data_IF_275499105375
#
_entry.id   IF_275499105375
#
_cell.length_a   1.000
_cell.length_b   1.000
_cell.length_c   1.000
_cell.angle_alpha   90.00
_cell.angle_beta   90.00
_cell.angle_gamma   90.00
#
_symmetry.space_group_name_H-M   'P 1'
#
loop_
_entity.id
_entity.type
_entity.pdbx_description
1 polymer ?
#
# COMPACT_ATOMS: atom_id res chain seq x y z
N UNK A 1 -23.22 0.70 -18.83
CA UNK A 1 -23.78 1.31 -17.43
C UNK A 1 -25.22 1.68 -17.49
N UNK A 2 -25.85 1.06 -18.84
CA UNK A 2 -27.55 0.96 -19.24
C UNK A 2 -28.02 -0.22 -18.30
N UNK A 3 -27.73 -1.09 -17.90
CA UNK A 3 -28.75 -2.23 -16.79
C UNK A 3 -29.06 -1.95 -15.57
N UNK A 4 -27.95 -1.54 -14.58
CA UNK A 4 -27.99 -0.62 -13.58
C UNK A 4 -29.64 0.37 -13.44
N UNK A 5 -29.78 1.21 -14.20
CA UNK A 5 -30.46 2.24 -14.15
C UNK A 5 -31.72 1.65 -14.28
N UNK A 6 -32.48 0.55 -14.81
CA UNK A 6 -33.17 0.03 -15.03
C UNK A 6 -34.33 -0.51 -13.73
N UNK A 7 -33.58 -0.85 -12.34
CA UNK A 7 -33.53 -1.84 -11.12
C UNK A 7 -33.99 -0.61 -10.14
N UNK A 8 -33.90 0.60 -10.50
CA UNK A 8 -34.09 1.35 -9.30
C UNK A 8 -35.44 2.23 -9.37
N UNK A 9 -36.92 1.83 -10.32
CA UNK A 9 -37.59 2.57 -10.32
C UNK A 9 -38.63 2.78 -9.04
N UNK A 10 -38.33 1.63 -8.55
CA UNK A 10 -39.05 2.21 -7.19
C UNK A 10 -38.52 3.28 -5.57
N UNK A 11 -39.63 3.70 -5.10
CA UNK A 11 -39.82 5.25 -4.57
C UNK A 11 -39.24 5.40 -3.06
N UNK A 12 -37.93 4.42 -2.57
CA UNK A 12 -37.44 4.16 -1.22
C UNK A 12 -36.67 5.51 -0.96
N UNK A 13 -37.12 6.62 -0.21
CA UNK A 13 -36.01 7.79 0.51
C UNK A 13 -34.62 6.57 0.84
N UNK A 14 -33.97 6.84 0.33
CA UNK A 14 -32.23 6.58 0.79
C UNK A 14 -31.83 7.68 1.79
N UNK A 15 -31.91 7.24 3.18
CA UNK A 15 -31.19 8.48 3.97
C UNK A 15 -29.86 8.42 3.68
N UNK A 16 -29.31 9.59 3.96
CA UNK A 16 -27.42 9.39 3.53
C UNK A 16 -27.40 9.04 4.75
N UNK A 17 -27.56 7.58 5.58
CA UNK A 17 -26.92 6.62 6.36
C UNK A 17 -25.92 5.99 6.12
N UNK A 18 -24.84 5.84 6.91
CA UNK A 18 -23.38 5.03 6.46
C UNK A 18 -22.54 6.34 6.56
N UNK A 19 -20.86 6.05 6.44
CA UNK A 19 -19.90 6.99 6.64
C UNK A 19 -20.05 8.29 7.10
N UNK A 20 -20.79 9.16 6.36
CA UNK A 20 -21.30 10.40 6.39
C UNK A 20 -21.47 10.75 8.22
N UNK A 21 -22.33 9.64 8.29
CA UNK A 21 -23.10 10.02 9.62
C UNK A 21 -22.47 9.33 10.88
N UNK A 22 -22.22 8.21 10.47
CA UNK A 22 -21.44 7.28 11.58
C UNK A 22 -19.97 7.36 11.59
N UNK A 23 -19.70 7.55 10.90
CA UNK A 23 -17.50 7.99 10.60
C UNK A 23 -16.80 8.10 12.36
N UNK A 24 -18.01 8.78 13.32
CA UNK A 24 -17.24 9.35 14.46
C UNK A 24 -17.37 7.76 15.91
N UNK A 25 -18.52 7.52 15.53
CA UNK A 25 -18.67 5.97 16.17
C UNK A 25 -17.53 4.85 15.75
N UNK A 26 -17.34 4.60 14.13
CA UNK A 26 -16.34 4.20 13.91
C UNK A 26 -14.80 3.40 14.25
N UNK A 27 -14.63 4.11 14.68
CA UNK A 27 -13.57 4.12 15.95
C UNK A 27 -13.89 2.96 17.40
N UNK A 28 -15.23 3.75 18.17
CA UNK A 28 -15.34 2.99 18.98
C UNK A 28 -16.51 1.63 18.65
N UNK A 29 -17.38 1.02 17.55
CA UNK A 29 -17.32 0.19 16.97
C UNK A 29 -16.91 -1.02 16.46
N UNK A 30 -15.16 -0.24 16.15
CA UNK A 30 -14.52 -1.54 15.55
C UNK A 30 -13.58 -2.23 17.01
N UNK A 31 -13.48 -0.85 17.90
CA UNK A 31 -12.77 -1.65 19.00
C UNK A 31 -13.47 -2.48 20.25
N UNK A 32 -14.74 -2.35 19.83
CA UNK A 32 -16.00 -3.30 20.00
C UNK A 32 -16.20 -4.67 19.32
N UNK A 33 -16.16 -4.58 18.12
CA UNK A 33 -15.83 -6.10 17.81
C UNK A 33 -15.46 -6.82 17.64
N UNK A 34 -16.50 -8.22 18.32
CA UNK A 34 -15.57 -9.88 18.15
C UNK A 34 -15.90 -10.47 16.42
N UNK A 35 -14.52 -11.36 16.67
CA UNK A 35 -14.57 -12.60 15.93
C UNK A 35 -16.12 -13.52 15.63
N UNK A 36 -16.48 -12.91 14.63
CA UNK A 36 -17.93 -13.65 14.34
C UNK A 36 -19.00 -12.99 14.58
N UNK A 37 -18.82 -11.97 14.66
CA UNK A 37 -19.96 -10.74 14.47
C UNK A 37 -20.29 -10.32 13.01
N UNK A 38 -21.50 -9.81 13.22
CA UNK A 38 -21.85 -9.22 11.87
C UNK A 38 -21.13 -7.72 11.56
N UNK A 39 -20.23 -7.60 10.68
CA UNK A 39 -19.81 -6.05 10.39
C UNK A 39 -21.16 -5.05 9.66
N UNK A 40 -21.42 -4.21 10.42
CA UNK A 40 -22.46 -3.31 10.06
C UNK A 40 -22.37 -2.29 8.88
N UNK A 41 -22.36 -2.89 7.90
CA UNK A 41 -21.53 -2.65 6.32
C UNK A 41 -22.52 -1.48 6.16
N UNK A 42 -23.93 -1.50 6.20
CA UNK A 42 -24.89 -0.12 6.00
C UNK A 42 -24.40 1.12 6.65
N UNK A 43 -23.73 0.99 7.88
CA UNK A 43 -24.03 1.69 8.84
C UNK A 43 -22.37 2.47 8.41
N UNK A 44 -21.06 1.86 8.17
CA UNK A 44 -20.08 2.24 8.44
C UNK A 44 -19.23 2.25 6.54
N UNK A 45 -19.86 2.22 5.97
CA UNK A 45 -19.50 1.62 4.48
C UNK A 45 -20.65 2.43 3.14
N UNK A 46 -22.01 2.63 4.08
CA UNK A 46 -23.20 2.99 3.12
C UNK A 46 -23.77 2.26 1.76
N UNK A 47 -24.53 2.18 1.52
CA UNK A 47 -25.40 1.33 0.39
C UNK A 47 -24.60 1.61 -0.48
N UNK A 48 -24.77 0.24 -1.31
CA UNK A 48 -23.22 0.09 -2.29
C UNK A 48 -23.53 1.10 -3.90
N UNK A 49 -25.08 1.50 -4.10
CA UNK A 49 -25.16 2.64 -4.66
C UNK A 49 -24.62 3.98 -4.38
N UNK A 50 -24.60 4.35 -2.81
CA UNK A 50 -23.03 5.67 -2.50
C UNK A 50 -22.19 5.53 -2.78
N UNK A 51 -21.37 3.99 -2.34
CA UNK A 51 -20.36 4.27 -2.83
C UNK A 51 -19.69 4.33 -4.00
N UNK A 52 -20.86 3.21 -4.73
CA UNK A 52 -20.19 3.80 -6.57
C UNK A 52 -20.10 4.87 -6.63
N UNK A 53 -21.39 6.31 -5.86
CA UNK A 53 -21.27 7.26 -6.57
C UNK A 53 -20.04 8.36 -5.54
N UNK A 54 -19.69 8.22 -4.69
CA UNK A 54 -18.82 8.80 -3.54
C UNK A 54 -17.64 8.28 -3.12
N UNK A 55 -17.37 6.95 -3.55
CA UNK A 55 -15.79 6.53 -2.56
C UNK A 55 -16.32 5.21 -4.08
N UNK A 56 -15.98 4.71 -5.28
CA UNK A 56 -15.78 3.29 -5.80
C UNK A 56 -15.46 2.55 -4.75
N UNK A 57 -13.98 2.74 -4.05
CA UNK A 57 -13.39 1.77 -3.40
C UNK A 57 -12.78 2.48 -2.03
N UNK A 58 -13.88 2.68 -1.48
CA UNK A 58 -13.06 3.09 0.08
C UNK A 58 -14.02 2.10 0.57
N UNK A 59 -13.10 0.60 0.85
CA UNK A 59 -13.12 -0.44 1.69
C UNK A 59 -12.08 -0.08 3.06
N UNK A 60 -12.09 1.09 3.19
CA UNK A 60 -11.29 1.42 4.65
C UNK A 60 -11.92 1.32 5.58
N UNK A 61 -13.33 1.13 6.37
CA UNK A 61 -13.99 0.94 7.14
C UNK A 61 -14.08 -0.98 7.59
N UNK A 62 -13.99 -1.68 6.62
CA UNK A 62 -13.69 -3.42 6.53
C UNK A 62 -12.34 -3.27 6.67
N UNK A 63 -10.98 -2.51 6.12
CA UNK A 63 -9.44 -2.84 6.25
C UNK A 63 -9.37 -2.69 7.24
N UNK A 64 -9.54 -1.27 8.28
CA UNK A 64 -9.43 -1.11 9.87
C UNK A 64 -10.07 -1.95 10.50
N UNK A 65 -11.09 -2.54 10.34
CA UNK A 65 -11.85 -4.30 10.88
C UNK A 65 -11.01 -5.03 10.54
N UNK A 66 -10.25 -5.41 9.59
CA UNK A 66 -9.53 -6.50 9.24
C UNK A 66 -8.19 -6.04 10.02
N UNK A 67 -7.51 -5.02 10.17
CA UNK A 67 -6.12 -4.60 10.79
C UNK A 67 -6.42 -4.79 12.74
N UNK A 68 -7.69 -4.50 12.53
CA UNK A 68 -8.30 -4.56 14.22
C UNK A 68 -8.20 -5.83 14.76
N UNK A 69 -9.20 -6.86 13.94
CA UNK A 69 -8.75 -8.08 14.05
C UNK A 69 -7.60 -9.10 13.76
N UNK A 70 -6.92 -9.01 13.19
CA UNK A 70 -5.84 -9.30 12.98
C UNK A 70 -4.23 -9.32 13.47
N UNK A 71 -4.07 -8.20 13.57
CA UNK A 71 -2.38 -8.01 13.57
C UNK A 71 -2.74 -6.42 14.84
N UNK A 72 -3.49 -5.37 14.76
CA UNK A 72 -2.82 -4.42 14.93
C UNK A 72 -1.62 -3.49 15.14
N UNK A 73 -0.79 -4.33 13.95
CA UNK A 73 0.74 -3.98 14.28
C UNK A 73 0.82 -2.88 13.47
N UNK A 74 1.76 -1.86 13.35
CA UNK A 74 2.30 -1.05 12.40
C UNK A 74 3.95 -1.12 12.55
N UNK A 75 4.42 -1.64 11.35
CA UNK A 75 5.97 -1.49 11.08
C UNK A 75 6.49 -0.38 10.83
N UNK A 76 7.12 0.40 11.83
CA UNK A 76 8.30 1.45 10.95
C UNK A 76 9.37 1.05 10.32
N UNK A 77 9.23 1.22 9.43
CA UNK A 77 10.61 1.22 8.76
C UNK A 77 12.11 2.44 8.70
N UNK A 78 13.23 1.85 9.22
CA UNK A 78 13.54 2.91 9.09
C UNK A 78 14.57 3.70 7.63
N UNK A 79 15.09 4.39 7.17
CA UNK A 79 15.42 4.99 5.92
C UNK A 79 16.60 4.01 5.43
N UNK A 80 16.87 3.63 6.33
CA UNK A 80 18.47 2.69 5.46
C UNK A 80 17.22 1.02 5.18
N UNK A 81 16.90 0.72 5.92
CA UNK A 81 15.82 -0.27 5.82
C UNK A 81 15.20 -0.15 4.26
N UNK A 82 14.10 0.77 4.11
CA UNK A 82 13.47 1.35 3.18
C UNK A 82 14.02 1.75 1.62
N UNK A 83 15.66 2.14 1.68
CA UNK A 83 16.08 2.36 0.96
C UNK A 83 16.83 1.14 0.33
N UNK A 84 16.97 -0.30 1.21
CA UNK A 84 17.80 -1.15 0.67
C UNK A 84 16.67 -2.22 0.31
N UNK A 85 15.49 -2.05 0.76
CA UNK A 85 13.72 -2.42 0.20
C UNK A 85 13.22 -2.17 -1.05
N UNK A 86 13.36 -0.80 -1.34
CA UNK A 86 13.11 -0.26 -2.62
C UNK A 86 14.14 -0.63 -4.04
N UNK A 87 15.44 -0.37 -3.11
CA UNK A 87 16.53 -1.17 -4.23
C UNK A 87 16.74 -2.71 -4.31
N UNK A 88 15.95 -2.93 -3.69
CA UNK A 88 16.09 -4.96 -4.23
C UNK A 88 14.82 -5.28 -5.64
N UNK A 89 15.03 -6.32 -6.44
CA UNK A 89 14.24 -6.42 -7.44
C UNK A 89 13.65 -7.90 -6.60
N UNK A 90 12.06 -8.31 -7.17
CA UNK A 90 11.29 -9.33 -6.91
C UNK A 90 10.93 -9.52 -8.11
N UNK A 91 11.54 -9.77 -9.28
CA UNK A 91 11.36 -10.38 -10.60
C UNK A 91 11.23 -11.19 -10.99
N UNK A 92 11.41 -12.21 -9.57
CA UNK A 92 11.63 -14.04 -9.72
C UNK A 92 10.82 -14.42 -8.69
N UNK A 93 10.13 -13.70 -7.99
CA UNK A 93 8.89 -14.21 -6.95
C UNK A 93 7.20 -14.02 -7.16
N UNK A 94 7.20 -14.66 -6.87
CA UNK A 94 5.47 -15.03 -7.06
C UNK A 94 4.88 -14.58 -5.71
N UNK A 95 3.06 -14.12 -5.77
CA UNK A 95 2.82 -13.12 -4.76
C UNK A 95 2.62 -14.41 -3.92
N UNK A 96 2.30 -15.74 -4.10
CA UNK A 96 2.19 -16.79 -3.59
C UNK A 96 3.58 -16.98 -2.34
N UNK A 97 4.60 -16.89 -3.10
CA UNK A 97 5.91 -16.88 -2.55
C UNK A 97 6.47 -16.15 -0.98
N UNK A 98 5.46 -14.56 -0.90
CA UNK A 98 5.39 -13.82 -0.23
C UNK A 98 4.64 -14.30 1.19
N UNK A 99 6.05 -14.23 2.45
CA UNK A 99 5.22 -14.91 3.40
C UNK A 99 4.67 -13.71 4.50
N UNK A 100 3.50 -13.40 3.76
CA UNK A 100 2.82 -12.35 4.42
C UNK A 100 2.65 -12.70 6.15
N UNK A 101 3.38 -11.47 6.89
CA UNK A 101 3.34 -12.07 8.54
C UNK A 101 1.87 -11.97 9.41
N UNK A 102 1.07 -11.11 8.50
CA UNK A 102 -0.64 -11.09 8.85
C UNK A 102 -1.59 -10.97 7.73
N UNK A 103 -2.79 -11.20 7.63
CA UNK A 103 -3.34 -11.10 6.71
C UNK A 103 -3.72 -9.04 7.03
N UNK A 104 -3.65 -8.61 7.85
CA UNK A 104 -3.92 -7.37 7.74
C UNK A 104 -2.72 -6.40 8.53
N UNK A 105 -1.94 -5.42 8.24
CA UNK A 105 -0.93 -4.46 8.64
C UNK A 105 -0.44 -3.60 7.70
N UNK A 106 -0.44 -2.44 8.74
CA UNK A 106 0.20 -1.04 8.58
C UNK A 106 1.93 -1.13 8.55
N UNK A 107 1.85 -0.43 7.13
CA UNK A 107 3.76 0.13 7.10
C UNK A 107 3.72 1.65 7.59
N UNK A 108 4.69 2.13 8.18
CA UNK A 108 4.62 3.48 8.24
C UNK A 108 6.11 4.08 7.49
N UNK A 109 6.70 4.66 6.97
CA UNK A 109 7.76 4.61 5.76
C UNK A 109 8.29 6.16 6.46
N UNK A 110 9.76 5.81 6.84
CA UNK A 110 10.84 6.95 6.49
C UNK A 110 11.01 7.95 5.75
N UNK A 111 10.74 7.99 4.33
CA UNK A 111 10.85 8.48 3.69
C UNK A 111 9.55 8.32 2.67
N UNK A 112 8.24 9.85 2.23
CA UNK A 112 7.18 9.10 1.87
C UNK A 112 7.39 8.72 0.07
N UNK A 113 6.28 7.84 0.03
CA UNK A 113 5.97 7.66 -1.12
C UNK A 113 5.47 8.90 -2.29
N UNK A 114 6.18 9.28 -3.06
CA UNK A 114 5.99 10.47 -3.66
C UNK A 114 5.10 9.86 -5.11
N UNK A 115 4.13 10.26 -5.56
CA UNK A 115 3.02 10.40 -6.98
C UNK A 115 2.61 11.47 -7.65
N UNK A 116 2.55 11.48 -8.85
CA UNK A 116 1.76 12.90 -9.10
C UNK A 116 0.37 13.03 -9.33
N UNK A 117 -0.85 14.10 -8.98
CA UNK A 117 -1.59 13.87 -9.43
C UNK A 117 -1.71 14.46 -10.31
N UNK A 118 -3.49 14.31 -10.99
CA UNK A 118 -4.23 14.74 -12.31
C UNK A 118 -3.32 16.39 -12.39
N UNK A 119 -3.69 17.42 -11.43
CA UNK A 119 -2.69 18.50 -11.33
C UNK A 119 -1.16 18.95 -11.65
N UNK A 120 -0.80 17.56 -11.04
CA UNK A 120 0.73 17.51 -11.74
C UNK A 120 1.00 18.12 -10.41
N UNK A 121 0.73 18.54 -9.11
CA UNK A 121 1.26 18.11 -7.99
C UNK A 121 1.51 17.00 -7.57
N UNK A 122 2.52 17.27 -6.25
CA UNK A 122 3.41 16.12 -6.22
C UNK A 122 2.26 15.43 -4.38
N UNK A 123 2.04 14.21 -4.40
CA UNK A 123 1.26 13.93 -3.27
C UNK A 123 2.50 12.75 -2.26
N UNK A 124 2.50 12.84 -0.82
CA UNK A 124 3.57 12.25 -0.01
C UNK A 124 2.20 10.90 0.22
N UNK A 125 3.38 9.92 0.38
CA UNK A 125 2.40 8.63 0.98
C UNK A 125 3.08 7.76 1.82
N UNK A 126 3.00 8.14 3.34
CA UNK A 126 3.76 8.14 4.40
C UNK A 126 3.53 6.35 5.07
N UNK A 127 2.52 6.36 4.97
CA UNK A 127 1.75 4.88 5.49
C UNK A 127 0.96 3.62 4.44
N UNK A 128 1.81 2.75 4.37
CA UNK A 128 1.20 1.50 3.40
C UNK A 128 -0.10 0.38 4.42
N UNK A 129 -1.09 0.86 4.21
CA UNK A 129 -1.94 -0.39 5.03
C UNK A 129 -2.22 -1.43 4.13
N UNK A 130 -1.65 -2.98 3.93
CA UNK A 130 -1.97 -4.08 3.83
C UNK A 130 -3.36 -4.64 4.32
N UNK A 131 -4.22 -5.11 3.42
CA UNK A 131 -5.42 -6.21 4.02
C UNK A 131 -5.98 -6.89 3.16
N UNK A 132 -5.41 -8.15 3.46
CA UNK A 132 -6.37 -9.09 2.79
C UNK A 132 -8.02 -9.04 3.41
N UNK A 133 -8.67 -8.77 2.41
CA UNK A 133 -9.96 -8.86 1.72
C UNK A 133 -10.70 -9.68 1.33
N UNK A 134 -11.45 -10.76 1.86
CA UNK A 134 -12.80 -11.06 0.66
C UNK A 134 -13.47 -10.10 0.65
N UNK A 135 -13.51 -9.67 -0.65
CA UNK A 135 -14.82 -8.85 -1.42
C UNK A 135 -15.95 -9.24 -1.31
N UNK A 136 -16.71 -8.44 -0.57
CA UNK A 136 -18.17 -9.03 0.23
C UNK A 136 -18.97 -8.48 -0.98
N UNK A 137 -18.79 -7.96 -2.04
CA UNK A 137 -19.65 -7.17 -3.20
C UNK A 137 -19.17 -8.30 -4.48
N UNK A 138 -18.24 -8.49 -4.62
CA UNK A 138 -18.22 -9.21 -5.99
C UNK A 138 -18.01 -10.78 -6.05
N UNK A 139 -18.10 -11.13 -4.28
CA UNK A 139 -18.19 -13.04 -4.11
C UNK A 139 -16.59 -13.35 -4.36
N UNK A 140 -16.18 -13.88 -3.67
CA UNK A 140 -14.81 -14.60 -3.65
C UNK A 140 -13.55 -14.21 -4.52
N UNK A 141 -13.53 -13.27 -4.64
CA UNK A 141 -12.27 -12.43 -4.62
C UNK A 141 -11.25 -12.44 -3.10
N UNK A 142 -10.19 -13.06 -3.34
CA UNK A 142 -9.36 -13.43 -2.71
C UNK A 142 -8.07 -12.04 -3.29
N UNK A 143 -8.21 -10.86 -2.84
CA UNK A 143 -7.56 -9.49 -3.10
C UNK A 143 -6.64 -9.27 -1.48
N UNK A 144 -5.18 -8.87 -2.07
CA UNK A 144 -4.61 -8.02 -1.46
C UNK A 144 -5.13 -6.75 -1.35
N UNK A 145 -5.71 -5.99 -0.99
CA UNK A 145 -5.48 -4.46 -1.35
C UNK A 145 -4.65 -3.93 -0.43
N UNK A 146 -3.58 -2.70 -0.93
CA UNK A 146 -2.16 -1.78 -0.52
C UNK A 146 -3.14 -0.66 -0.69
N UNK A 147 -3.53 0.03 0.60
CA UNK A 147 -3.73 1.62 0.37
C UNK A 147 -2.46 2.50 1.06
N UNK A 148 -1.78 3.52 0.62
CA UNK A 148 -1.11 4.05 0.51
C UNK A 148 -1.81 5.25 0.89
N UNK A 149 -1.64 5.88 2.40
CA UNK A 149 -2.09 6.55 3.06
C UNK A 149 -1.01 8.21 2.81
N UNK A 150 -1.78 9.11 2.78
CA UNK A 150 -1.04 10.40 2.64
C UNK A 150 -0.87 11.11 4.35
N UNK A 151 -0.21 11.97 4.44
CA UNK A 151 -0.17 12.58 6.12
C UNK A 151 -0.66 13.64 5.69
N UNK A 152 -1.39 14.13 4.57
CA UNK A 152 -2.84 15.54 4.36
C UNK A 152 -4.03 14.80 4.91
N UNK A 153 -4.03 13.16 5.17
CA UNK A 153 -5.41 13.10 5.72
C UNK A 153 -5.82 13.38 7.28
N UNK A 154 -4.51 13.99 8.09
CA UNK A 154 -4.99 14.92 9.06
C UNK A 154 -5.43 15.97 9.23
N UNK A 155 -5.55 16.67 7.97
CA UNK A 155 -5.65 18.20 7.55
C UNK A 155 -7.34 18.10 6.97
N UNK A 156 -7.88 16.91 7.55
CA UNK A 156 -9.33 17.00 7.61
C UNK A 156 -10.06 18.30 8.21
N UNK A 157 -10.78 19.00 7.39
CA UNK A 157 -12.42 19.32 8.13
C UNK A 157 -13.29 18.79 7.88
N UNK A 158 -14.22 18.35 9.26
CA UNK A 158 -15.63 17.78 9.27
C UNK A 158 -16.38 18.50 7.83
N UNK A 159 -17.04 17.71 6.89
CA UNK A 159 -18.06 18.15 6.69
C UNK A 159 -19.30 18.56 7.40
N UNK A 160 -19.37 19.98 6.88
CA UNK A 160 -20.46 20.69 7.75
C UNK A 160 -21.66 20.08 7.55
N UNK A 161 -22.71 20.66 8.48
CA UNK A 161 -24.18 19.89 8.20
C UNK A 161 -25.24 19.93 6.70
N UNK A 162 -24.77 21.52 6.22
CA UNK A 162 -25.37 21.96 5.32
C UNK A 162 -24.83 21.08 4.20
N UNK A 163 -23.85 20.85 4.04
CA UNK A 163 -22.42 20.46 2.76
C UNK A 163 -23.63 18.97 3.00
N UNK A 164 -23.66 17.61 3.74
CA UNK A 164 -24.24 17.08 4.01
C UNK A 164 -25.58 16.71 3.56
N UNK A 165 -26.27 17.99 3.69
CA UNK A 165 -27.75 18.31 3.38
C UNK A 165 -28.02 18.66 1.52
N UNK A 166 -26.95 19.04 1.04
CA UNK A 166 -26.77 18.98 -0.42
C UNK A 166 -26.42 17.92 -0.90
N UNK A 167 -25.67 16.84 -0.18
CA UNK A 167 -25.56 15.63 -0.75
C UNK A 167 -26.65 14.73 -0.92
N UNK A 168 -27.49 15.30 0.00
CA UNK A 168 -28.86 14.49 0.49
C UNK A 168 -29.75 14.33 -0.72
N UNK A 169 -29.88 16.07 -0.99
CA UNK A 169 -30.57 16.93 -1.67
C UNK A 169 -30.50 15.84 -2.99
N UNK A 170 -29.06 16.02 -3.19
CA UNK A 170 -28.55 15.42 -4.67
C UNK A 170 -28.60 14.03 -4.91
N UNK A 171 -28.42 13.28 -4.26
CA UNK A 171 -28.82 11.60 -3.98
C UNK A 171 -30.17 11.74 -4.15
N UNK A 172 -30.96 12.39 -3.85
CA UNK A 172 -32.48 11.67 -3.54
C UNK A 172 -33.12 12.32 -4.77
N UNK A 173 -32.41 13.21 -5.47
CA UNK A 173 -33.17 13.75 -6.52
C UNK A 173 -32.69 13.22 -8.00
N UNK A 174 -31.36 12.21 -7.74
CA UNK A 174 -31.06 11.27 -8.87
C UNK A 174 -29.85 12.77 -9.98
N UNK A 175 -29.79 13.32 -9.25
CA UNK A 175 -29.10 14.47 -10.34
C UNK A 175 -27.85 14.25 -10.11
N UNK A 176 -26.92 12.65 -10.53
CA UNK A 176 -25.60 12.41 -10.84
C UNK A 176 -24.79 13.91 -11.20
N UNK A 177 -24.78 14.93 -12.13
CA UNK A 177 -24.15 15.83 -12.34
C UNK A 177 -24.02 16.75 -11.08
N UNK A 178 -25.03 16.75 -10.40
CA UNK A 178 -24.90 17.73 -9.15
C UNK A 178 -24.05 17.15 -8.02
N UNK A 179 -23.86 15.98 -7.97
CA UNK A 179 -23.57 15.13 -7.15
C UNK A 179 -22.08 14.76 -7.41
N UNK A 180 -22.06 15.33 -8.49
CA UNK A 180 -20.08 15.47 -8.93
C UNK A 180 -19.89 16.57 -8.94
N UNK A 181 -20.79 17.93 -9.66
CA UNK A 181 -20.20 18.68 -9.11
C UNK A 181 -20.00 19.01 -7.42
N UNK A 182 -20.81 18.68 -6.79
CA UNK A 182 -20.59 18.62 -4.92
C UNK A 182 -19.36 18.34 -4.69
N UNK A 183 -18.80 17.01 -5.27
CA UNK A 183 -17.70 16.46 -5.28
C UNK A 183 -16.72 16.92 -5.65
N UNK A 184 -16.68 17.29 -6.88
CA UNK A 184 -15.42 18.14 -7.53
C UNK A 184 -15.36 19.23 -6.53
N UNK A 185 -16.69 20.29 -6.23
CA UNK A 185 -16.22 21.26 -5.42
C UNK A 185 -15.74 21.23 -3.71
N UNK A 186 -16.21 19.61 -3.14
CA UNK A 186 -16.01 19.77 -1.88
C UNK A 186 -14.89 18.60 -1.49
N UNK A 187 -14.70 17.50 -2.45
CA UNK A 187 -13.46 16.95 -2.50
C UNK A 187 -12.35 17.54 -3.15
N UNK A 188 -12.43 18.20 -3.99
CA UNK A 188 -11.57 19.25 -4.65
C UNK A 188 -10.34 17.64 -5.74
N UNK A 189 -9.49 18.47 -5.98
CA UNK A 189 -8.64 17.17 -6.63
C UNK A 189 -7.95 16.81 -5.19
N UNK A 190 -8.59 17.15 -4.30
CA UNK A 190 -7.68 16.71 -2.86
C UNK A 190 -8.39 15.38 -2.31
N UNK A 191 -9.25 15.12 -2.36
CA UNK A 191 -9.58 13.80 -2.66
C UNK A 191 -8.40 12.23 -2.83
N UNK A 192 -8.77 12.51 -4.24
CA UNK A 192 -8.17 11.38 -5.03
C UNK A 192 -6.56 11.40 -4.38
N UNK A 193 -6.15 12.57 -4.23
CA UNK A 193 -4.39 12.89 -3.79
C UNK A 193 -4.47 12.31 -2.40
N UNK A 194 -5.37 12.26 -1.56
CA UNK A 194 -5.01 11.52 0.13
C UNK A 194 -4.90 9.75 0.27
N UNK A 195 -5.40 9.00 -0.65
CA UNK A 195 -5.25 7.51 -0.68
C UNK A 195 -5.02 7.43 -2.24
N UNK A 196 -3.71 6.44 -2.18
CA UNK A 196 -4.22 5.50 -3.30
C UNK A 196 -3.97 4.00 -3.15
N UNK A 197 -4.90 3.41 -3.97
CA UNK A 197 -5.39 2.00 -3.70
C UNK A 197 -4.99 1.11 -5.07
N UNK A 198 -4.08 -0.12 -4.88
CA UNK A 198 -4.01 -1.51 -5.52
C UNK A 198 -4.12 -1.84 -5.32
N UNK A 199 -4.81 -3.34 -5.93
CA UNK A 199 -4.72 -4.80 -5.25
C UNK A 199 -3.85 -5.51 -5.91
N UNK A 200 -4.56 -7.22 -4.94
CA UNK A 200 -3.37 -8.12 -6.01
C UNK A 200 -4.31 -9.18 -5.91
N UNK A 201 -4.57 -9.71 -7.23
CA UNK A 201 -5.50 -10.98 -6.99
C UNK A 201 -4.62 -12.40 -7.00
N UNK A 202 -4.74 -12.93 -5.78
CA UNK A 202 -4.39 -14.14 -5.01
C UNK A 202 -4.30 -15.23 -6.22
N UNK A 203 -5.54 -15.48 -6.60
CA UNK A 203 -5.99 -16.68 -7.85
C UNK A 203 -5.00 -16.86 -8.88
N UNK A 204 -4.39 -15.51 -9.15
CA UNK A 204 -3.79 -15.34 -9.98
C UNK A 204 -2.12 -15.57 -9.85
N UNK A 205 -1.71 -16.28 -9.55
CA UNK A 205 -0.50 -16.64 -9.04
C UNK A 205 0.50 -15.97 -10.08
N UNK A 206 0.96 -14.77 -10.18
CA UNK A 206 1.99 -14.33 -10.76
C UNK A 206 3.29 -13.90 -10.48
N UNK A 207 3.97 -13.56 -11.15
CA UNK A 207 5.10 -12.74 -10.77
C UNK A 207 4.45 -11.58 -10.30
N UNK A 208 5.66 -11.13 -8.66
CA UNK A 208 5.03 -10.05 -7.80
C UNK A 208 5.53 -8.13 -9.24
N UNK A 209 6.05 -8.60 -9.84
CA UNK A 209 6.34 -7.31 -11.22
C UNK A 209 5.34 -7.59 -11.85
N UNK A 210 4.65 -8.35 -12.13
CA UNK A 210 3.54 -8.77 -13.31
C UNK A 210 2.15 -8.02 -12.70
N UNK A 211 1.59 -8.51 -11.28
CA UNK A 211 0.71 -7.98 -10.61
C UNK A 211 0.19 -6.80 -10.74
N UNK A 212 1.46 -5.86 -10.53
CA UNK A 212 1.37 -4.55 -10.16
C UNK A 212 1.02 -3.95 -10.79
N UNK A 213 1.24 -4.72 -12.40
CA UNK A 213 0.79 -3.54 -14.18
C UNK A 213 -0.59 -4.64 -14.62
N UNK A 214 -1.00 -5.55 -14.10
CA UNK A 214 -2.18 -6.24 -14.66
C UNK A 214 -3.31 -5.55 -13.86
N UNK A 215 -3.38 -4.82 -12.64
CA UNK A 215 -4.26 -4.39 -12.33
C UNK A 215 -4.33 -2.65 -12.01
N UNK A 216 -4.07 -2.12 -12.50
CA UNK A 216 -3.67 -0.71 -13.12
C UNK A 216 -5.04 -0.63 -13.83
N UNK A 217 -4.88 -1.38 -14.90
CA UNK A 217 -5.80 -1.46 -16.03
C UNK A 217 -7.45 -1.57 -15.80
N UNK A 218 -7.79 -2.29 -14.59
CA UNK A 218 -9.05 -2.71 -14.28
C UNK A 218 -10.06 -1.60 -13.74
N UNK A 219 -9.71 -0.86 -12.89
CA UNK A 219 -10.11 0.24 -11.63
C UNK A 219 -10.38 1.66 -12.26
N UNK A 220 -9.40 2.31 -12.97
CA UNK A 220 -9.49 3.67 -13.53
C UNK A 220 -10.10 3.84 -14.53
N UNK A 221 -10.12 2.36 -15.77
CA UNK A 221 -10.85 2.96 -16.97
C UNK A 221 -12.28 1.62 -16.78
N UNK A 222 -13.35 2.57 -17.03
CA UNK A 222 -14.76 1.45 -17.66
C UNK A 222 -14.08 0.51 -18.56
N UNK A 223 -14.48 -0.73 -18.84
CA UNK A 223 -14.22 -1.66 -19.92
C UNK A 223 -13.93 -1.00 -21.25
N UNK A 224 -14.73 -0.14 -21.55
CA UNK A 224 -14.76 0.87 -22.65
C UNK A 224 -13.55 1.01 -23.21
N UNK A 225 -12.69 1.61 -22.73
CA UNK A 225 -11.55 2.61 -22.75
C UNK A 225 -10.45 1.46 -23.17
N UNK A 226 -10.15 0.59 -23.03
CA UNK A 226 -9.11 -0.54 -22.70
C UNK A 226 -8.24 -0.80 -24.07
N UNK A 227 -8.85 -0.44 -25.04
CA UNK A 227 -7.86 -0.85 -26.57
C UNK A 227 -7.22 -0.02 -27.20
N UNK A 228 -6.96 1.23 -26.02
CA UNK A 228 -5.84 2.27 -27.18
C UNK A 228 -4.90 3.03 -25.57
N UNK A 229 -4.68 1.71 -24.55
CA UNK A 229 -3.38 2.16 -24.05
C UNK A 229 -2.04 1.42 -24.20
N UNK A 230 -1.04 1.67 -24.32
CA UNK A 230 -0.24 1.26 -24.51
C UNK A 230 0.64 0.78 -22.93
N UNK A 231 0.86 -0.51 -23.36
CA UNK A 231 1.79 -1.22 -22.37
C UNK A 231 2.85 -0.64 -21.68
N UNK A 232 3.19 0.78 -21.72
CA UNK A 232 4.25 1.63 -21.48
C UNK A 232 3.80 1.58 -19.70
N UNK A 233 5.14 0.76 -19.07
CA UNK A 233 5.43 0.29 -17.92
C UNK A 233 5.28 1.37 -16.82
N UNK A 234 5.62 2.62 -17.03
CA UNK A 234 5.94 3.70 -16.55
C UNK A 234 4.44 4.65 -15.43
N UNK A 235 3.77 4.28 -15.49
CA UNK A 235 2.48 4.71 -15.20
C UNK A 235 2.81 5.25 -13.52
N UNK A 236 2.54 4.16 -12.89
CA UNK A 236 2.52 4.47 -11.38
C UNK A 236 3.86 4.30 -10.39
N UNK A 237 5.07 4.78 -10.58
CA UNK A 237 5.67 4.32 -9.56
C UNK A 237 5.97 3.72 -8.18
N UNK A 238 5.22 4.81 -7.42
CA UNK A 238 5.12 4.67 -5.94
C UNK A 238 4.48 3.32 -5.81
N UNK A 239 3.68 2.51 -6.73
CA UNK A 239 3.41 1.27 -6.20
C UNK A 239 3.82 0.40 -6.66
N UNK A 240 4.81 0.00 -7.36
CA UNK A 240 6.15 -0.55 -7.56
C UNK A 240 7.09 -0.03 -6.63
N UNK A 241 7.52 0.78 -5.93
CA UNK A 241 8.06 1.43 -4.49
C UNK A 241 7.08 0.75 -3.53
N UNK A 242 6.26 0.58 -3.20
CA UNK A 242 5.53 0.17 -2.17
C UNK A 242 4.83 -1.46 -2.20
N UNK A 243 5.08 -2.15 -3.51
CA UNK A 243 4.74 -3.34 -3.42
C UNK A 243 6.69 -3.77 -3.21
N UNK A 244 7.64 -3.13 -2.83
CA UNK A 244 9.06 -3.76 -3.04
C UNK A 244 9.54 -3.32 -1.66
N UNK A 245 8.67 -2.70 -1.11
CA UNK A 245 8.93 -2.22 0.32
C UNK A 245 7.99 -3.40 1.39
N UNK A 246 6.76 -3.72 0.59
CA UNK A 246 5.86 -4.43 1.46
C UNK A 246 6.34 -5.84 1.70
N UNK A 247 6.23 -6.13 0.18
CA UNK A 247 6.78 -8.15 0.15
C UNK A 247 8.41 -7.87 0.31
N UNK A 248 9.48 -7.06 0.56
CA UNK A 248 10.54 -7.14 0.62
C UNK A 248 11.00 -7.31 2.40
N UNK A 249 9.82 -5.88 3.42
CA UNK A 249 9.67 -6.33 4.03
C UNK A 249 9.60 -7.86 4.63
N UNK A 250 8.24 -8.60 4.03
CA UNK A 250 7.68 -9.50 4.38
C UNK A 250 8.55 -10.72 4.49
N UNK A 251 9.93 -10.67 3.37
CA UNK A 251 10.81 -11.54 3.07
C UNK A 251 12.09 -11.60 4.01
N UNK A 252 12.15 -10.02 4.72
CA UNK A 252 13.47 -9.41 5.00
C UNK A 252 13.01 -9.86 6.90
N UNK A 253 11.47 -9.97 7.56
CA UNK A 253 11.36 -10.67 8.57
C UNK A 253 11.69 -12.24 8.60
N UNK A 254 11.32 -13.06 7.84
CA UNK A 254 12.28 -14.20 7.96
C UNK A 254 13.64 -14.28 8.20
N UNK A 255 14.17 -13.97 7.68
CA UNK A 255 15.03 -13.88 7.88
C UNK A 255 15.95 -13.21 9.18
N UNK A 256 15.21 -12.62 9.87
CA UNK A 256 15.70 -12.15 11.31
C UNK A 256 15.83 -13.78 12.44
N UNK A 257 16.53 -13.64 13.07
CA UNK A 257 17.36 -14.89 14.05
C UNK A 257 16.11 -14.59 14.97
N UNK A 258 15.67 -15.69 15.61
CA UNK A 258 15.20 -16.13 16.20
C UNK A 258 15.02 -15.10 17.69
N UNK A 259 16.59 -14.90 18.15
CA UNK A 259 16.71 -13.99 19.09
C UNK A 259 16.87 -12.73 18.97
N UNK A 260 16.63 -11.99 17.65
CA UNK A 260 16.98 -10.54 17.18
C UNK A 260 15.93 -9.67 17.98
N UNK A 261 16.03 -8.89 18.83
CA UNK A 261 15.74 -7.70 19.62
C UNK A 261 14.55 -7.30 18.13
N UNK A 262 14.70 -7.28 17.15
CA UNK A 262 13.61 -6.53 16.38
C UNK A 262 12.70 -7.88 15.96
N UNK A 263 12.88 -8.94 16.04
CA UNK A 263 12.08 -10.19 16.18
C UNK A 263 11.30 -10.46 17.41
N UNK A 264 10.79 -9.56 18.13
CA UNK A 264 10.02 -9.57 19.68
C UNK A 264 8.53 -10.18 19.26
N UNK A 265 7.88 -10.78 20.17
CA UNK A 265 7.12 -11.44 20.32
C UNK A 265 5.67 -11.49 19.02
N UNK A 266 6.28 -10.95 17.78
CA UNK A 266 5.32 -11.18 16.68
C UNK A 266 4.55 -12.04 16.26
N UNK A 267 5.40 -13.06 16.34
CA UNK A 267 4.23 -14.47 16.06
C UNK A 267 3.06 -14.90 17.06
N UNK A 268 3.35 -14.48 18.18
CA UNK A 268 2.56 -14.68 19.02
C UNK A 268 0.81 -14.14 19.24
N UNK A 269 -0.02 -14.63 19.33
CA UNK A 269 -1.31 -14.12 19.91
C UNK A 269 -1.50 -13.31 21.22
N UNK A 270 -2.16 -11.83 21.30
CA UNK A 270 -1.70 -10.88 22.38
C UNK A 270 -2.09 -11.99 23.45
N UNK A 271 -1.07 -12.25 24.82
CA UNK A 271 -1.43 -13.10 25.64
C UNK A 271 -2.77 -12.86 26.52
N UNK A 272 -3.42 -13.83 26.57
CA UNK A 272 -4.75 -13.83 27.43
C UNK A 272 -4.67 -13.16 28.79
N UNK A 273 -5.50 -12.44 28.97
CA UNK A 273 -4.99 -11.53 30.01
C UNK A 273 -5.33 -9.64 29.89
N UNK A 274 -4.43 -9.59 28.85
CA UNK A 274 -4.32 -7.91 28.69
C UNK A 274 -5.66 -7.92 27.70
N UNK A 275 -6.65 -6.11 28.01
CA UNK A 275 -7.74 -6.11 27.24
C UNK A 275 -6.85 -5.92 25.35
N UNK A 276 -7.18 -7.25 24.69
CA UNK A 276 -6.11 -7.06 23.15
C UNK A 276 -6.80 -5.46 22.59
N UNK A 277 -7.82 -5.02 22.79
CA UNK A 277 -8.48 -3.73 22.34
C UNK A 277 -7.30 -2.25 22.46
N UNK A 278 -6.96 -2.37 23.75
CA UNK A 278 -5.94 -1.12 24.34
C UNK A 278 -4.63 -1.07 23.22
N UNK A 279 -4.47 0.14 22.53
CA UNK A 279 -3.34 -0.01 22.43
C UNK A 279 -2.52 1.06 23.64
N UNK A 280 -2.22 0.41 24.40
CA UNK A 280 -1.42 0.61 25.82
C UNK A 280 -0.15 1.18 26.02
N UNK A 281 0.63 0.70 24.85
CA UNK A 281 2.18 1.00 24.38
C UNK A 281 2.37 1.09 23.28
N UNK A 282 3.86 1.93 23.06
CA UNK A 282 4.63 1.96 21.64
C UNK A 282 4.97 0.29 21.39
N UNK A 283 5.08 -0.76 22.48
CA UNK A 283 5.28 -2.22 21.90
C UNK A 283 4.18 -2.50 20.81
N UNK A 284 3.25 -2.25 20.54
CA UNK A 284 2.50 -2.28 19.46
C UNK A 284 3.13 -1.86 18.02
N UNK A 285 4.00 -1.17 18.27
CA UNK A 285 4.81 -0.05 16.76
C UNK A 285 5.90 -1.07 17.02
N UNK A 286 5.85 -1.88 15.77
CA UNK A 286 6.88 -2.49 15.67
C UNK A 286 8.28 -1.89 14.89
N UNK A 287 9.14 -1.45 15.46
CA UNK A 287 10.14 -1.10 14.86
C UNK A 287 11.38 -1.95 14.34
N UNK A 288 11.52 -1.71 13.04
CA UNK A 288 12.48 -2.36 12.04
C UNK A 288 13.01 -1.53 11.09
N UNK A 289 14.07 -1.95 11.94
CA UNK A 289 15.68 -1.09 11.61
C UNK A 289 16.50 -2.26 10.67
N UNK A 290 17.42 -1.73 10.03
CA UNK A 290 17.99 -2.69 9.12
C UNK A 290 19.56 -3.50 10.50
N UNK A 291 19.62 -4.54 10.16
CA UNK A 291 20.49 -5.29 10.81
C UNK A 291 21.88 -4.67 10.35
N UNK A 292 22.15 -3.79 9.03
CA UNK A 292 23.13 -3.55 8.25
C UNK A 292 22.74 -1.54 8.90
N UNK A 293 23.53 -1.23 8.65
CA UNK A 293 24.08 -0.07 9.09
C UNK A 293 24.83 0.78 7.75
N UNK A 294 23.90 1.53 6.69
CA UNK A 294 24.50 1.71 5.75
C UNK A 294 25.40 3.00 5.95
N UNK A 295 26.89 3.41 5.44
CA UNK A 295 27.60 4.03 5.52
C UNK A 295 27.30 5.13 4.60
N UNK A 296 27.35 6.21 4.81
CA UNK A 296 27.01 7.62 4.10
C UNK A 296 26.82 7.60 2.35
N UNK A 297 28.13 6.75 1.95
CA UNK A 297 28.28 6.48 0.63
C UNK A 297 27.36 5.67 -0.07
N UNK A 298 27.13 4.32 0.66
CA UNK A 298 26.69 3.76 0.08
C UNK A 298 24.81 4.14 0.12
N UNK A 299 24.42 5.25 1.51
CA UNK A 299 23.36 5.61 1.41
C UNK A 299 23.01 6.84 0.00
N UNK A 300 23.91 7.72 -0.08
CA UNK A 300 23.83 8.20 -1.65
C UNK A 300 23.71 7.30 -2.49
N UNK A 301 24.83 6.50 -2.86
CA UNK A 301 24.64 5.57 -3.58
C UNK A 301 23.18 4.74 -3.71
N UNK A 302 22.58 4.27 -2.89
CA UNK A 302 21.50 3.01 -3.28
C UNK A 302 20.50 4.46 -2.96
N UNK A 303 19.75 5.39 -2.94
CA UNK A 303 18.92 6.89 -3.01
C UNK A 303 19.37 7.23 -4.30
N UNK A 304 20.42 7.46 -5.06
CA UNK A 304 20.31 7.54 -5.97
C UNK A 304 19.94 6.48 -7.35
N UNK A 305 20.60 5.48 -6.60
CA UNK A 305 20.02 4.67 -8.01
C UNK A 305 18.52 4.44 -7.76
N UNK A 306 17.94 4.03 -6.78
CA UNK A 306 16.34 4.11 -6.27
C UNK A 306 15.76 5.47 -7.09
N UNK A 307 16.41 6.89 -7.42
CA UNK A 307 15.67 7.39 -7.95
C UNK A 307 15.66 7.49 -9.32
N UNK A 308 16.59 7.15 -9.90
CA UNK A 308 17.00 7.34 -11.11
C UNK A 308 16.02 6.43 -11.71
N UNK A 309 16.22 5.16 -11.31
CA UNK A 309 14.94 3.81 -11.41
C UNK A 309 13.68 4.69 -11.17
N UNK A 310 12.92 5.58 -10.72
CA UNK A 310 11.77 5.74 -10.28
C UNK A 310 11.30 6.89 -11.81
N UNK A 311 12.69 7.51 -12.40
CA UNK A 311 12.79 8.70 -13.48
C UNK A 311 12.60 7.48 -14.74
N UNK A 312 12.99 6.31 -14.54
CA UNK A 312 12.81 5.41 -15.67
C UNK A 312 14.24 5.08 -16.53
N UNK A 313 15.58 5.98 -15.97
CA UNK A 313 16.79 6.09 -16.66
C UNK A 313 17.24 4.53 -15.88
N UNK A 314 17.84 3.56 -17.30
CA UNK A 314 18.55 2.57 -17.07
C UNK A 314 20.07 2.57 -17.81
N UNK A 315 20.98 2.23 -17.19
CA UNK A 315 22.33 2.42 -17.50
C UNK A 315 22.62 2.09 -18.69
N UNK A 316 22.88 1.82 -19.89
CA UNK A 316 23.60 1.42 -21.00
C UNK A 316 24.80 1.24 -21.42
N UNK A 317 25.66 0.11 -21.09
CA UNK A 317 27.05 -0.30 -21.72
C UNK A 317 27.96 -0.70 -20.73
N UNK A 318 28.76 -1.95 -20.99
CA UNK A 318 29.94 -2.30 -20.05
C UNK A 318 29.74 -2.34 -18.92
N UNK A 319 30.48 -2.96 -18.27
CA UNK A 319 30.89 -3.67 -16.89
C UNK A 319 31.58 -2.28 -16.69
N UNK A 320 31.14 -1.16 -16.40
CA UNK A 320 30.79 -0.23 -15.25
C UNK A 320 31.00 -0.08 -14.09
N UNK A 321 31.45 0.60 -13.48
CA UNK A 321 31.01 0.87 -12.23
C UNK A 321 29.43 0.80 -11.99
N UNK A 322 28.55 0.02 -11.50
CA UNK A 322 27.42 0.20 -11.73
C UNK A 322 26.55 -0.37 -10.57
N UNK A 323 25.40 0.06 -10.25
CA UNK A 323 24.51 -0.76 -9.25
C UNK A 323 23.46 -1.75 -9.57
N UNK A 324 24.46 -2.55 -8.98
CA UNK A 324 23.41 -4.07 -8.77
C UNK A 324 22.22 -3.78 -7.74
N UNK A 325 21.07 -4.28 -8.24
CA UNK A 325 20.10 -4.02 -7.39
C UNK A 325 20.00 -5.61 -6.62
N UNK A 326 19.38 -5.18 -5.89
CA UNK A 326 19.27 -6.51 -4.36
C UNK A 326 18.40 -7.31 -4.85
N UNK A 327 18.19 -8.78 -4.58
CA UNK A 327 17.11 -9.87 -5.03
C UNK A 327 17.35 -11.00 -3.81
N UNK A 328 16.09 -11.73 -3.30
CA UNK A 328 16.49 -12.25 -3.05
C UNK A 328 16.74 -14.00 -3.89
N UNK A 329 17.41 -14.38 -3.03
CA UNK A 329 17.72 -16.37 -3.75
C UNK A 329 18.04 -17.04 -2.52
N UNK A 330 17.88 -18.36 -3.25
CA UNK A 330 18.35 -19.27 -1.93
C UNK A 330 19.51 -19.34 -2.41
N UNK A 331 19.82 -19.65 -1.05
CA UNK A 331 21.87 -20.20 -0.81
C UNK A 331 22.03 -20.98 -1.68
N UNK A 332 23.18 -20.70 -2.42
CA UNK A 332 23.94 -22.21 -3.36
C UNK A 332 24.12 -23.24 -2.87
N UNK A 333 24.02 -24.77 -3.06
CA UNK A 333 24.61 -25.86 -2.76
C UNK A 333 23.74 -25.69 -0.85
N UNK A 334 23.33 -25.37 -0.45
CA UNK A 334 22.58 -25.36 0.46
C UNK A 334 20.76 -26.47 0.16
N UNK A 335 20.61 -26.67 -0.58
CA UNK A 335 19.12 -27.67 -1.31
C UNK A 335 18.83 -28.80 -0.40
N UNK A 336 20.11 -29.71 0.24
CA UNK A 336 19.73 -30.36 1.76
C UNK A 336 20.13 -30.24 3.35
N UNK A 337 20.74 -28.84 3.14
CA UNK A 337 20.22 -28.59 4.91
C UNK A 337 18.83 -27.95 5.05
N UNK A 338 18.32 -28.67 5.80
CA UNK A 338 16.97 -28.43 6.66
C UNK A 338 17.08 -27.70 7.04
N UNK A 339 18.47 -26.76 7.79
CA UNK A 339 18.57 -25.96 8.62
C UNK A 339 19.30 -24.42 8.03
N UNK A 340 19.58 -24.50 6.72
CA UNK A 340 19.84 -23.34 5.68
C UNK A 340 18.88 -22.69 5.70
N UNK A 341 18.48 -21.30 5.57
CA UNK A 341 17.52 -20.12 5.63
C UNK A 341 17.42 -20.72 4.12
N UNK A 342 16.01 -20.59 3.68
CA UNK A 342 14.94 -20.96 2.52
C UNK A 342 15.23 -19.86 1.29
N UNK A 343 15.48 -18.40 2.12
CA UNK A 343 16.04 -17.27 1.03
C UNK A 343 16.96 -16.53 2.16
N UNK A 344 18.08 -16.14 1.03
CA UNK A 344 19.12 -15.13 1.48
C UNK A 344 18.84 -13.78 0.88
N UNK A 345 19.20 -12.49 1.25
CA UNK A 345 18.97 -11.79 0.82
C UNK A 345 20.09 -11.18 0.37
N UNK A 346 20.36 -11.09 -1.06
CA UNK A 346 21.61 -10.66 -1.70
C UNK A 346 21.07 -8.79 -1.80
N UNK A 347 22.10 -8.41 -0.82
CA UNK A 347 21.72 -6.40 -1.16
C UNK A 347 22.23 -5.96 -2.16
N UNK A 348 21.43 -5.02 -2.40
CA UNK A 348 22.03 -4.05 -3.22
C UNK A 348 23.06 -3.47 -3.54
N UNK A 349 24.33 -3.44 -4.29
CA UNK A 349 25.71 -3.18 -4.33
C UNK A 349 26.28 -2.48 -5.37
N UNK A 350 27.50 -1.66 -4.97
CA UNK A 350 27.84 -1.16 -6.13
C UNK A 350 28.94 -2.08 -6.77
N UNK A 351 28.44 -2.51 -7.93
CA UNK A 351 29.62 -3.50 -8.41
C UNK A 351 30.56 -2.96 -9.20
N UNK A 352 32.21 -3.27 -8.87
CA UNK A 352 33.10 -2.40 -9.27
C UNK A 352 33.81 -1.28 -8.46
N UNK A 353 33.40 -1.30 -7.38
CA UNK A 353 33.68 -0.37 -6.56
C UNK A 353 35.27 0.17 -6.44
N UNK A 354 36.05 -1.09 -6.84
CA UNK A 354 37.45 -0.91 -6.96
C UNK A 354 38.00 -0.13 -8.50
N UNK A 355 37.09 0.34 -9.33
CA UNK A 355 37.00 1.31 -10.39
C UNK A 355 36.89 3.13 -10.20
N UNK A 356 36.14 2.99 -8.95
CA UNK A 356 35.72 4.23 -8.73
C UNK A 356 37.17 5.19 -7.70
N UNK A 357 37.41 5.77 -8.06
CA UNK A 357 38.36 7.09 -7.40
C UNK A 357 37.44 7.55 -6.23
N UNK A 358 38.34 7.48 -4.95
CA UNK A 358 37.99 7.95 -3.80
C UNK A 358 37.38 9.06 -3.63
N UNK A 359 35.80 8.85 -3.15
CA UNK A 359 34.91 10.09 -3.51
C UNK A 359 33.89 10.14 -4.55
N UNK A 360 34.52 9.50 -5.87
CA UNK A 360 33.81 9.53 -7.00
C UNK A 360 32.86 8.27 -7.19
N UNK A 361 31.53 8.91 -8.00
CA UNK A 361 30.24 7.65 -7.81
C UNK A 361 29.69 7.21 -9.16
N UNK A 362 29.48 5.69 -8.83
CA UNK A 362 29.48 5.04 -10.44
C UNK A 362 28.77 6.14 -11.24
N UNK A 363 28.70 5.85 -12.53
CA UNK A 363 28.57 6.43 -13.49
C UNK A 363 26.74 6.21 -13.85
N UNK A 364 26.20 7.27 -14.37
CA UNK A 364 24.76 6.89 -14.10
C UNK A 364 24.02 7.70 -12.61
N UNK A 365 24.55 7.80 -11.76
CA UNK A 365 25.22 9.23 -10.86
C UNK A 365 24.67 10.43 -10.51
N UNK A 366 23.94 11.54 -11.48
CA UNK A 366 23.82 12.52 -11.32
C UNK A 366 23.18 12.88 -10.34
N UNK A 367 24.66 14.18 -9.68
CA UNK A 367 24.14 15.01 -8.53
C UNK A 367 25.49 15.97 -7.95
N UNK A 368 25.63 16.78 -8.24
CA UNK A 368 27.01 17.40 -7.67
C UNK A 368 27.04 17.42 -5.92
N UNK A 369 27.76 16.31 -5.90
CA UNK A 369 28.07 16.52 -4.49
C UNK A 369 29.34 17.75 -3.92
N UNK A 370 29.12 18.68 -3.38
CA UNK A 370 29.87 19.69 -2.50
C UNK A 370 29.50 19.70 -1.25
#
# INVERSE_FOLDING_TARGET
MSSLSARFAQNTKIPLAGPLVHWRDLRGYLLNFRRGDKFDYERFCGPLELQNFLFPDSNVPLEMLAWTLESRRVYSVSEDLQLLLEGTELGKFKVSDIPWPFDSFMITLATPLVSRNADGNDVCYDVILVSRLQHYVSGNEDMIEFRLLSDELDMRTELQPVVIRHFEEAFQSRRSRRMQSLLDRWGGAAQSTRTAIFSIDRRIDTLVSESVFGMVDRSLIGQDRYDNLSPTVTAYPHWDAAMRIVAGLALYLTTLKSDSPQRSNWLGPIAAGLDPRAIITTGQVCEVTSMHVLDSSERIGLRKAVDDERVGRTPTGASSTHFRRGHWRRPPGSGNDENAPKVVHVRPTIVRVDRLPDGAQPAGAKGDVR
#
